data_IF_741285024997
#
_entry.id   IF_741285024997
#
_cell.length_a   1.000
_cell.length_b   1.000
_cell.length_c   1.000
_cell.angle_alpha   90.00
_cell.angle_beta   90.00
_cell.angle_gamma   90.00
#
_symmetry.space_group_name_H-M   'P 1'
#
loop_
_entity.id
_entity.type
_entity.pdbx_description
1 polymer ?
#
# COMPACT_ATOMS: atom_id res chain seq x y z
N UNK A 1 -31.78 5.98 11.45
CA UNK A 1 -31.36 6.29 9.32
C UNK A 1 -30.54 5.32 9.55
N UNK A 2 -30.72 4.25 8.21
CA UNK A 2 -30.16 2.92 7.43
C UNK A 2 -28.51 3.71 7.19
N UNK A 3 -27.71 3.10 7.46
CA UNK A 3 -26.22 3.31 7.15
C UNK A 3 -26.21 2.64 5.13
N UNK A 4 -25.06 3.81 4.51
CA UNK A 4 -25.44 3.78 3.46
C UNK A 4 -24.79 2.16 2.69
N UNK A 5 -24.31 1.62 3.73
CA UNK A 5 -23.98 -0.05 3.42
C UNK A 5 -24.77 -1.23 4.06
N UNK A 6 -25.60 -1.07 4.73
CA UNK A 6 -26.65 -2.09 5.57
C UNK A 6 -26.84 -2.97 4.65
N UNK A 7 -27.20 -3.12 3.33
CA UNK A 7 -27.42 -4.15 2.03
C UNK A 7 -25.88 -4.48 1.39
N UNK A 8 -25.11 -4.06 1.79
CA UNK A 8 -23.97 -4.70 1.10
C UNK A 8 -23.02 -5.68 1.87
N UNK A 9 -23.45 -6.87 1.19
CA UNK A 9 -22.74 -8.16 1.74
C UNK A 9 -21.29 -8.12 1.44
N UNK A 10 -20.79 -7.84 0.70
CA UNK A 10 -18.78 -7.55 0.15
C UNK A 10 -18.07 -7.59 1.52
N UNK A 11 -16.82 -7.60 1.50
CA UNK A 11 -16.01 -6.92 2.25
C UNK A 11 -15.50 -5.61 1.43
N UNK A 12 -15.34 -4.78 2.19
CA UNK A 12 -14.84 -3.20 2.07
C UNK A 12 -13.08 -3.34 2.25
N UNK A 13 -12.22 -3.26 1.43
CA UNK A 13 -11.00 -3.41 2.27
C UNK A 13 -10.44 -2.01 1.32
N UNK A 14 -9.59 -1.14 2.47
CA UNK A 14 -8.52 -0.05 2.30
C UNK A 14 -7.07 -0.67 1.79
N UNK A 15 -6.30 -1.07 1.11
CA UNK A 15 -5.18 -1.95 0.65
C UNK A 15 -3.85 -0.55 1.25
N UNK A 16 -4.40 0.60 1.23
CA UNK A 16 -3.10 1.53 1.76
C UNK A 16 -4.13 3.06 2.36
N UNK A 17 -3.88 2.85 3.76
CA UNK A 17 -4.30 3.85 4.53
C UNK A 17 -3.18 4.74 5.33
N UNK A 18 -2.96 5.80 5.37
CA UNK A 18 -1.96 5.65 6.48
C UNK A 18 -2.69 7.43 7.53
N UNK A 19 -2.56 7.39 8.69
CA UNK A 19 -3.52 8.25 9.71
C UNK A 19 -3.17 8.68 10.86
N UNK A 20 -3.32 9.62 11.52
CA UNK A 20 -3.39 9.99 12.75
C UNK A 20 -4.41 9.18 14.17
N UNK A 21 -3.71 8.01 13.70
CA UNK A 21 -4.62 6.31 14.20
C UNK A 21 -5.10 7.00 15.91
N UNK A 22 -6.50 7.12 15.81
CA UNK A 22 -7.07 7.54 17.31
C UNK A 22 -8.52 6.88 16.85
N UNK A 23 -9.48 6.77 18.30
CA UNK A 23 -10.79 6.17 18.31
C UNK A 23 -11.73 6.33 17.56
N UNK A 24 -11.23 7.65 17.15
CA UNK A 24 -12.65 8.67 16.15
C UNK A 24 -12.51 8.07 14.83
N UNK A 25 -11.26 7.84 14.15
CA UNK A 25 -10.87 7.41 12.63
C UNK A 25 -11.21 5.70 12.81
N UNK A 26 -11.35 4.75 14.07
CA UNK A 26 -12.19 3.70 13.81
C UNK A 26 -13.00 3.38 14.17
N UNK A 27 -14.17 4.40 14.88
CA UNK A 27 -15.12 4.35 14.75
C UNK A 27 -15.97 4.94 13.51
N UNK A 28 -15.42 5.89 12.36
CA UNK A 28 -15.88 6.09 11.09
C UNK A 28 -15.47 5.03 10.32
N UNK A 29 -14.25 4.42 10.18
CA UNK A 29 -14.20 3.36 9.63
C UNK A 29 -15.41 2.19 9.97
N UNK A 30 -15.48 1.59 10.92
CA UNK A 30 -16.64 0.64 11.28
C UNK A 30 -17.52 1.22 11.04
N UNK A 31 -18.06 2.21 10.95
CA UNK A 31 -19.69 3.16 10.97
C UNK A 31 -19.89 3.42 9.17
N UNK A 32 -18.17 3.01 8.48
CA UNK A 32 -18.48 3.27 7.11
C UNK A 32 -18.43 1.87 6.44
N UNK A 33 -18.38 0.78 6.89
CA UNK A 33 -18.58 -0.71 6.73
C UNK A 33 -17.03 -0.89 6.05
N UNK A 34 -16.11 -0.11 6.81
CA UNK A 34 -14.71 -0.85 6.46
C UNK A 34 -14.27 -1.38 6.94
N UNK A 35 -14.05 -3.03 5.94
CA UNK A 35 -13.88 -4.21 7.12
C UNK A 35 -12.04 -4.16 7.43
N UNK A 36 -11.87 -4.22 6.59
CA UNK A 36 -10.18 -4.51 6.31
C UNK A 36 -9.22 -2.86 6.00
N UNK A 37 -8.19 -2.50 6.70
CA UNK A 37 -7.28 -1.53 6.13
C UNK A 37 -6.14 -2.21 6.29
N UNK A 38 -5.61 -2.19 5.07
CA UNK A 38 -3.79 -1.81 5.36
C UNK A 38 -3.06 -1.10 5.48
N UNK A 39 -3.01 -0.57 7.00
CA UNK A 39 -1.84 0.68 7.55
C UNK A 39 -0.48 0.45 7.21
N UNK A 40 -0.66 1.77 6.81
CA UNK A 40 0.70 1.98 6.74
C UNK A 40 1.32 2.61 7.82
N UNK A 41 2.72 1.40 8.75
CA UNK A 41 2.99 1.71 9.74
C UNK A 41 4.61 1.91 10.20
N UNK A 42 5.34 1.85 8.98
CA UNK A 42 6.30 2.40 8.60
C UNK A 42 6.82 2.96 7.14
N UNK A 43 7.76 4.18 7.01
CA UNK A 43 8.47 4.86 5.58
C UNK A 43 9.44 4.28 5.36
N UNK A 44 10.32 4.71 6.40
CA UNK A 44 12.03 4.97 6.35
C UNK A 44 12.35 4.45 7.68
N UNK A 45 11.88 4.13 8.68
CA UNK A 45 12.38 3.78 9.82
C UNK A 45 12.99 2.47 10.27
N UNK A 46 13.84 2.16 10.58
CA UNK A 46 14.53 0.90 11.03
C UNK A 46 14.03 0.47 11.82
N UNK A 47 14.46 -0.86 11.74
CA UNK A 47 14.24 -2.19 12.65
C UNK A 47 13.80 -1.55 13.58
N UNK A 48 14.75 -1.62 14.57
CA UNK A 48 14.24 -0.22 16.04
C UNK A 48 13.44 0.60 16.49
N UNK A 49 13.49 1.56 14.95
CA UNK A 49 12.04 2.80 15.17
C UNK A 49 10.93 1.80 14.51
N UNK A 50 10.62 0.56 14.21
CA UNK A 50 9.26 -0.02 13.87
C UNK A 50 9.14 -0.97 14.88
N UNK A 51 9.69 -1.35 15.63
CA UNK A 51 9.31 -1.86 16.84
C UNK A 51 8.73 -1.35 17.87
N UNK A 52 9.52 0.27 18.00
CA UNK A 52 8.54 0.98 18.76
C UNK A 52 7.10 1.38 18.15
N UNK A 53 6.82 1.52 16.67
CA UNK A 53 5.48 2.06 16.05
C UNK A 53 5.32 0.37 16.34
N UNK A 54 5.17 -0.97 16.32
CA UNK A 54 4.58 -1.84 16.56
C UNK A 54 3.91 -1.45 18.40
N UNK A 55 4.82 -1.22 19.00
CA UNK A 55 4.48 -1.50 20.37
C UNK A 55 3.42 -0.18 20.55
N UNK A 56 3.59 0.71 19.81
CA UNK A 56 2.22 1.71 19.94
C UNK A 56 1.29 1.24 19.21
N UNK A 57 1.20 0.45 18.19
CA UNK A 57 -0.38 -0.12 17.54
C UNK A 57 -0.89 -1.44 18.67
N UNK A 58 0.02 -1.74 19.25
CA UNK A 58 -0.60 -3.06 20.89
C UNK A 58 -1.33 -2.10 21.39
N UNK A 59 -0.76 -0.76 21.58
CA UNK A 59 -1.88 -0.21 22.81
C UNK A 59 -2.80 0.51 22.38
N UNK A 60 -2.85 0.80 21.02
CA UNK A 60 -3.97 1.02 19.85
C UNK A 60 -5.28 -0.21 20.27
N UNK A 61 -4.32 -1.31 19.78
CA UNK A 61 -5.24 -2.56 20.02
C UNK A 61 -6.03 -2.52 21.09
N UNK A 62 -5.32 -2.83 22.35
CA UNK A 62 -6.01 -2.88 23.56
C UNK A 62 -6.90 -1.92 23.71
N UNK A 63 -6.75 -0.37 23.43
CA UNK A 63 -7.43 0.63 24.20
C UNK A 63 -8.90 0.70 23.02
N UNK A 64 -8.73 0.10 22.21
CA UNK A 64 -10.06 -0.14 20.91
C UNK A 64 -10.62 -1.40 20.40
N UNK A 65 -10.34 -2.29 21.64
CA UNK A 65 -10.66 -3.60 21.20
C UNK A 65 -11.94 -3.51 21.12
N UNK A 66 -13.14 -3.39 21.05
CA UNK A 66 -14.17 -3.22 20.41
C UNK A 66 -14.34 -2.47 18.89
N UNK A 67 -13.07 -2.05 18.72
CA UNK A 67 -12.92 -1.53 17.11
C UNK A 67 -12.62 -1.73 15.71
N UNK A 68 -11.53 -2.83 15.94
CA UNK A 68 -10.25 -3.15 15.88
C UNK A 68 -9.53 -4.33 16.33
N UNK A 69 -8.76 -4.98 15.40
CA UNK A 69 -7.80 -6.16 16.02
C UNK A 69 -6.94 -6.33 14.86
N UNK A 70 -5.76 -6.95 15.04
CA UNK A 70 -4.92 -7.16 14.36
C UNK A 70 -4.79 -8.14 13.65
N UNK A 71 -5.46 -8.38 11.97
CA UNK A 71 -5.14 -9.00 11.26
C UNK A 71 -3.72 -9.98 10.75
N UNK A 72 -4.10 -11.27 10.57
CA UNK A 72 -2.42 -11.98 9.94
C UNK A 72 -2.92 -13.01 9.16
N UNK A 73 -4.19 -13.27 9.10
CA UNK A 73 -4.39 -14.30 7.81
C UNK A 73 -5.59 -13.18 6.87
N UNK A 74 -6.14 -14.50 5.92
CA UNK A 74 -7.73 -13.47 5.29
C UNK A 74 -8.82 -14.15 5.87
N UNK A 75 -8.39 -15.26 7.01
CA UNK A 75 -9.48 -15.60 7.54
C UNK A 75 -9.93 -14.38 8.60
N UNK A 76 -8.77 -13.98 9.36
CA UNK A 76 -9.01 -13.16 10.24
C UNK A 76 -10.05 -11.80 9.21
N UNK A 77 -9.51 -10.91 7.82
CA UNK A 77 -10.50 -10.50 7.73
C UNK A 77 -11.97 -11.02 7.29
N UNK A 78 -12.19 -11.49 6.65
CA UNK A 78 -13.35 -12.27 6.85
C UNK A 78 -14.03 -12.59 8.35
N UNK A 79 -13.37 -12.83 9.35
CA UNK A 79 -14.28 -12.85 10.74
C UNK A 79 -14.65 -11.19 11.04
N UNK A 80 -13.68 -10.18 10.48
CA UNK A 80 -13.87 -9.01 10.98
C UNK A 80 -15.34 -8.54 10.72
N UNK A 81 -15.66 -9.01 9.76
CA UNK A 81 -17.29 -8.77 9.75
C UNK A 81 -18.51 -9.34 10.09
N UNK A 82 -18.44 -10.59 10.78
CA UNK A 82 -19.24 -11.31 11.51
C UNK A 82 -18.96 -10.71 12.97
N UNK A 83 -17.89 -9.98 13.57
CA UNK A 83 -17.46 -9.61 14.85
C UNK A 83 -18.04 -8.27 15.02
N UNK A 84 -18.33 -7.49 13.95
CA UNK A 84 -18.48 -6.20 13.73
C UNK A 84 -17.31 -5.32 13.92
N UNK A 85 -15.99 -5.53 13.56
CA UNK A 85 -14.89 -4.96 13.73
C UNK A 85 -14.36 -4.47 12.58
N UNK A 86 -13.41 -3.53 12.38
CA UNK A 86 -12.63 -3.53 11.08
C UNK A 86 -10.74 -4.47 11.56
N UNK A 87 -10.77 -4.92 10.94
CA UNK A 87 -9.52 -5.73 10.90
C UNK A 87 -8.53 -5.11 10.41
N UNK A 88 -7.12 -4.94 10.93
CA UNK A 88 -6.16 -4.27 10.46
C UNK A 88 -4.80 -5.05 10.00
N UNK A 89 -4.12 -4.80 9.16
CA UNK A 89 -2.96 -5.87 8.45
C UNK A 89 -1.97 -4.88 8.20
N UNK A 90 -0.72 -5.16 8.60
CA UNK A 90 -0.34 -3.95 8.71
C UNK A 90 1.06 -4.02 7.70
N UNK A 91 1.49 -2.88 6.96
CA UNK A 91 2.23 -2.46 5.90
C UNK A 91 3.57 -1.65 5.89
N UNK A 92 4.27 -1.84 5.53
CA UNK A 92 5.56 -1.44 5.15
C UNK A 92 5.40 -0.52 3.78
N UNK A 93 6.15 0.87 3.82
CA UNK A 93 5.73 1.67 2.36
C UNK A 93 7.43 1.35 1.93
N UNK A 94 8.60 0.86 2.40
CA UNK A 94 9.92 0.25 2.30
C UNK A 94 10.17 -0.26 2.93
N UNK A 95 11.54 -0.86 2.17
CA UNK A 95 12.01 -2.14 3.27
C UNK A 95 13.30 -1.45 3.90
N UNK A 96 13.09 -0.23 4.40
CA UNK A 96 14.20 -0.11 5.77
C UNK A 96 14.16 -0.84 6.89
N UNK A 97 13.00 -1.58 7.44
CA UNK A 97 12.71 -2.06 8.40
C UNK A 97 14.23 -3.59 8.48
N UNK A 98 14.31 -3.67 7.23
CA UNK A 98 15.01 -5.56 6.92
C UNK A 98 16.61 -5.20 7.00
N UNK A 99 16.64 -3.42 6.81
CA UNK A 99 17.98 -2.84 6.81
C UNK A 99 19.21 -3.88 5.56
N UNK A 100 20.07 -4.52 6.03
CA UNK A 100 20.84 -5.39 4.64
C UNK A 100 20.56 -6.98 5.50
N UNK A 101 20.04 -7.06 6.24
CA UNK A 101 19.51 -8.24 7.02
C UNK A 101 18.45 -9.35 6.61
N UNK A 102 18.49 -10.18 5.76
CA UNK A 102 17.36 -11.31 4.72
C UNK A 102 16.59 -11.69 6.00
N UNK A 103 17.19 -12.20 7.03
CA UNK A 103 16.62 -12.85 8.52
C UNK A 103 15.70 -11.29 9.08
N UNK A 104 15.62 -10.38 9.03
CA UNK A 104 14.58 -9.50 9.17
C UNK A 104 13.40 -9.74 8.79
N UNK A 105 13.29 -10.00 7.62
CA UNK A 105 12.01 -10.17 7.11
C UNK A 105 11.26 -11.59 7.80
N UNK A 106 11.78 -12.88 7.89
CA UNK A 106 10.70 -13.80 8.52
C UNK A 106 10.53 -12.92 10.06
N UNK A 107 11.39 -12.06 10.80
CA UNK A 107 10.84 -11.51 12.04
C UNK A 107 9.99 -10.46 11.89
N UNK A 108 10.04 -9.74 10.66
CA UNK A 108 8.81 -8.62 10.59
C UNK A 108 7.56 -9.27 10.29
N UNK A 109 7.39 -10.58 9.47
CA UNK A 109 6.59 -11.32 9.63
C UNK A 109 5.64 -11.89 10.63
N UNK A 110 6.79 -12.27 11.51
CA UNK A 110 5.96 -12.85 12.48
C UNK A 110 5.49 -12.00 13.80
N UNK A 111 5.96 -10.57 13.54
CA UNK A 111 5.21 -9.50 14.46
C UNK A 111 3.86 -8.74 13.40
N UNK A 112 3.44 -9.30 12.63
CA UNK A 112 2.52 -9.47 11.96
C UNK A 112 2.52 -8.59 10.39
N UNK A 113 3.46 -8.16 9.83
CA UNK A 113 3.77 -7.49 9.20
C UNK A 113 3.50 -8.33 7.81
N UNK A 114 2.24 -7.86 7.03
CA UNK A 114 1.57 -9.01 5.74
C UNK A 114 2.07 -8.16 4.56
N UNK A 115 2.79 -7.00 4.46
CA UNK A 115 2.41 -6.06 2.79
C UNK A 115 4.02 -5.72 2.85
N UNK A 116 5.26 -5.64 2.39
CA UNK A 116 6.50 -4.75 2.35
C UNK A 116 6.74 -4.33 0.76
N UNK A 117 6.28 -2.45 0.47
CA UNK A 117 7.22 -2.13 -0.56
C UNK A 117 9.04 -2.15 -0.65
N UNK A 118 9.42 -2.85 -2.08
CA UNK A 118 10.54 -3.34 -1.73
C UNK A 118 11.83 -1.53 -2.39
N UNK A 119 10.75 -0.26 -2.71
CA UNK A 119 11.40 0.72 -2.34
C UNK A 119 10.23 2.03 -2.21
N UNK A 120 10.17 3.06 -1.86
CA UNK A 120 9.91 4.00 -1.48
C UNK A 120 9.85 5.69 -1.73
N UNK A 121 9.72 5.85 -3.74
CA UNK A 121 10.27 6.66 -4.22
C UNK A 121 11.36 6.60 -4.69
N UNK A 122 12.45 6.80 -4.41
CA UNK A 122 14.10 6.67 -4.31
C UNK A 122 14.52 5.38 -4.14
N UNK A 123 15.81 5.28 -4.88
CA UNK A 123 16.24 4.24 -4.69
C UNK A 123 16.64 3.25 -3.32
N UNK A 124 16.12 1.50 -3.22
CA UNK A 124 16.60 1.36 -2.35
C UNK A 124 17.82 0.46 -2.54
N UNK A 125 18.39 -0.51 -1.21
CA UNK A 125 19.10 -1.58 -1.62
C UNK A 125 18.59 -2.87 -2.51
N UNK A 126 16.67 -2.89 -2.79
CA UNK A 126 16.40 -3.80 -3.15
C UNK A 126 15.83 -3.34 -4.93
N UNK A 127 15.60 -2.20 -4.55
CA UNK A 127 14.84 -1.69 -5.89
C UNK A 127 15.24 -0.27 -6.30
N UNK A 128 14.66 0.19 -7.86
CA UNK A 128 14.90 1.65 -7.65
C UNK A 128 13.48 2.33 -7.50
N UNK A 129 13.19 3.78 -6.86
CA UNK A 129 12.12 3.95 -7.35
C UNK A 129 11.44 4.57 -8.02
N UNK A 130 9.85 5.38 -8.09
CA UNK A 130 9.86 5.48 -9.11
C UNK A 130 9.81 7.17 -9.80
N UNK A 131 10.81 7.55 -8.63
CA UNK A 131 11.32 8.76 -9.24
C UNK A 131 12.84 8.76 -9.44
N UNK A 132 13.39 7.78 -9.59
CA UNK A 132 14.75 7.85 -10.11
C UNK A 132 14.71 8.00 -11.33
N UNK A 133 15.99 8.83 -11.73
CA UNK A 133 16.33 9.47 -13.30
C UNK A 133 16.22 7.49 -13.87
N UNK A 134 17.30 6.93 -13.19
CA UNK A 134 17.27 5.19 -14.10
C UNK A 134 16.49 4.30 -13.06
N UNK A 135 16.01 3.47 -13.69
CA UNK A 135 15.59 2.31 -12.68
C UNK A 135 16.27 1.01 -13.67
N UNK A 136 17.57 0.91 -12.54
CA UNK A 136 17.95 -0.86 -13.04
C UNK A 136 17.73 -1.78 -12.85
N UNK A 137 16.03 -2.50 -11.81
CA UNK A 137 15.39 -3.20 -11.82
C UNK A 137 15.70 -3.58 -10.38
N UNK A 138 15.25 -4.86 -10.01
CA UNK A 138 16.10 -5.42 -8.87
C UNK A 138 17.02 -5.78 -8.73
N UNK A 139 17.53 -5.32 -7.20
CA UNK A 139 19.17 -5.63 -7.10
C UNK A 139 19.16 -7.47 -7.00
N UNK A 140 20.64 -7.66 -6.23
CA UNK A 140 20.54 -9.16 -6.10
C UNK A 140 20.17 -8.80 -5.04
N UNK A 141 20.21 -8.35 -4.03
CA UNK A 141 19.65 -8.31 -2.59
C UNK A 141 18.30 -8.28 -2.09
N UNK A 142 17.87 -7.40 -3.78
CA UNK A 142 16.05 -7.19 -3.84
C UNK A 142 15.58 -8.93 -4.11
N UNK A 143 16.39 -9.61 -5.08
CA UNK A 143 16.46 -10.84 -5.16
C UNK A 143 15.93 -11.87 -3.98
N UNK A 144 16.82 -11.85 -3.25
CA UNK A 144 17.04 -12.68 -2.32
C UNK A 144 15.54 -12.55 -1.41
N UNK A 145 15.41 -11.21 -1.55
CA UNK A 145 14.39 -10.29 -0.31
C UNK A 145 13.15 -10.99 -0.42
N UNK A 146 12.82 -11.02 -1.94
CA UNK A 146 11.66 -11.32 -2.51
C UNK A 146 11.47 -12.84 -2.57
N UNK A 147 12.72 -14.17 -2.49
CA UNK A 147 12.40 -14.88 -2.35
C UNK A 147 11.65 -15.47 -0.73
N UNK A 148 12.29 -14.51 0.04
CA UNK A 148 12.34 -14.83 1.44
C UNK A 148 10.55 -14.41 1.67
N UNK A 149 10.27 -13.20 1.27
CA UNK A 149 9.12 -12.50 0.89
C UNK A 149 8.19 -13.59 0.71
N UNK A 150 8.47 -14.30 -0.30
CA UNK A 150 7.38 -15.22 -0.89
C UNK A 150 7.54 -16.43 0.40
N UNK A 151 8.41 -17.22 0.88
CA UNK A 151 8.75 -18.13 1.88
C UNK A 151 7.96 -17.94 3.40
N UNK A 152 7.65 -16.89 3.74
CA UNK A 152 6.89 -16.55 4.97
C UNK A 152 5.73 -15.75 4.26
N UNK A 153 5.28 -15.68 3.37
CA UNK A 153 4.07 -15.50 2.93
C UNK A 153 3.60 -13.61 2.77
N UNK A 154 4.70 -13.08 3.21
CA UNK A 154 4.62 -11.83 3.14
C UNK A 154 4.45 -10.99 1.86
N UNK A 155 3.44 -10.36 1.02
CA UNK A 155 3.06 -10.07 -0.35
C UNK A 155 4.34 -8.88 -0.62
N UNK A 156 4.76 -9.13 -1.65
CA UNK A 156 5.53 -7.84 -2.45
C UNK A 156 4.26 -6.84 -3.17
N UNK A 157 4.89 -5.95 -2.81
CA UNK A 157 4.29 -4.34 -2.94
C UNK A 157 5.20 -3.56 -3.96
N UNK A 158 4.32 -2.61 -5.01
CA UNK A 158 5.74 -2.86 -6.33
C UNK A 158 5.07 -1.32 -6.27
N UNK A 159 4.27 -0.26 -5.24
CA UNK A 159 3.76 0.97 -5.46
C UNK A 159 4.76 1.93 -5.89
N UNK A 160 5.17 2.37 -5.23
CA UNK A 160 6.25 2.97 -5.04
C UNK A 160 7.88 2.93 -5.88
N UNK A 161 7.83 1.71 -6.39
CA UNK A 161 9.03 1.12 -7.51
C UNK A 161 8.75 1.58 -8.85
N UNK A 162 10.00 1.81 -9.39
CA UNK A 162 9.89 2.12 -10.91
C UNK A 162 9.31 1.03 -11.58
N UNK A 163 9.41 1.49 -13.07
CA UNK A 163 8.35 0.60 -13.91
C UNK A 163 9.37 -0.93 -14.39
N UNK A 164 10.72 -0.60 -14.61
CA UNK A 164 11.56 -2.12 -14.74
C UNK A 164 11.68 -2.77 -13.83
N UNK A 165 11.83 -2.05 -12.51
CA UNK A 165 12.18 -3.08 -10.91
C UNK A 165 10.66 -3.89 -10.99
N UNK A 166 9.29 -3.34 -11.40
CA UNK A 166 8.04 -3.54 -10.92
C UNK A 166 7.99 -5.04 -12.24
N UNK A 167 8.80 -5.03 -13.19
CA UNK A 167 8.40 -6.19 -13.98
C UNK A 167 9.33 -7.09 -13.51
N UNK A 168 10.38 -6.70 -13.48
CA UNK A 168 11.16 -7.95 -12.47
C UNK A 168 10.83 -8.29 -11.41
N UNK A 169 9.81 -7.78 -10.91
CA UNK A 169 9.91 -8.41 -9.31
C UNK A 169 8.16 -9.05 -9.73
N UNK A 170 7.62 -8.86 -10.64
CA UNK A 170 6.40 -9.82 -11.52
C UNK A 170 7.24 -11.12 -11.74
N UNK A 171 8.50 -10.75 -12.92
CA UNK A 171 8.99 -12.51 -13.25
C UNK A 171 9.82 -13.03 -12.33
N UNK A 172 10.31 -12.50 -10.83
CA UNK A 172 10.94 -12.98 -10.13
C UNK A 172 10.01 -13.85 -8.94
N UNK A 173 9.10 -12.98 -8.59
CA UNK A 173 7.62 -13.60 -7.34
C UNK A 173 7.02 -14.48 -7.81
N UNK A 174 7.15 -15.83 -6.70
CA UNK A 174 6.70 -17.38 -7.28
C UNK A 174 5.21 -16.88 -7.00
N UNK A 175 5.12 -15.40 -6.12
CA UNK A 175 3.53 -15.18 -5.77
C UNK A 175 3.16 -14.17 -6.23
N UNK A 176 1.51 -14.16 -6.48
CA UNK A 176 1.39 -13.04 -7.07
C UNK A 176 1.88 -11.80 -6.43
N UNK A 177 2.27 -10.56 -6.45
CA UNK A 177 2.38 -9.09 -6.21
C UNK A 177 1.42 -8.37 -6.37
N UNK A 178 1.36 -7.15 -5.77
CA UNK A 178 0.28 -6.40 -5.49
C UNK A 178 1.16 -4.68 -6.00
N UNK A 179 0.14 -4.03 -6.72
CA UNK A 179 0.25 -2.41 -6.59
C UNK A 179 -0.69 -2.00 -5.55
N UNK A 180 -0.37 -1.62 -4.31
CA UNK A 180 -1.58 -1.55 -3.46
C UNK A 180 -2.52 -0.21 -3.53
N UNK A 181 -1.66 1.30 -3.88
CA UNK A 181 -2.18 2.22 -4.67
C UNK A 181 -1.05 3.08 -5.78
N UNK A 182 -1.81 2.82 -6.60
CA UNK A 182 -1.77 3.63 -7.83
C UNK A 182 -2.66 3.53 -8.79
N UNK A 183 -2.62 4.57 -10.27
CA UNK A 183 -3.72 4.88 -11.33
C UNK A 183 -3.08 4.55 -12.48
N UNK A 184 -3.49 4.19 -13.39
CA UNK A 184 -3.15 3.93 -15.22
C UNK A 184 -2.49 5.27 -15.40
N UNK A 185 -1.12 4.69 -16.36
CA UNK A 185 -0.44 6.20 -16.61
C UNK A 185 -1.20 6.64 -18.02
N UNK A 186 -1.97 5.75 -18.27
CA UNK A 186 -2.71 6.36 -19.92
C UNK A 186 -3.75 7.29 -19.02
N UNK A 187 -4.53 7.23 -17.91
CA UNK A 187 -5.15 8.18 -17.56
C UNK A 187 -5.13 9.20 -16.84
N UNK A 188 -3.41 9.14 -16.57
CA UNK A 188 -2.85 10.51 -15.71
C UNK A 188 -1.44 9.82 -15.79
N UNK A 189 -0.40 10.96 -16.59
CA UNK A 189 0.65 10.63 -16.94
C UNK A 189 1.97 10.76 -16.02
N UNK A 190 1.55 10.99 -14.42
CA UNK A 190 2.03 10.76 -13.49
C UNK A 190 3.14 9.84 -13.32
N UNK A 191 4.60 10.06 -12.82
CA UNK A 191 5.24 8.77 -12.67
C UNK A 191 5.11 7.98 -11.80
N UNK A 192 4.62 7.92 -10.65
CA UNK A 192 3.75 6.94 -9.77
C UNK A 192 3.11 5.87 -10.46
N UNK A 193 2.56 6.33 -11.52
CA UNK A 193 1.38 5.98 -12.02
C UNK A 193 2.08 4.57 -12.66
N UNK A 194 1.07 3.51 -13.65
CA UNK A 194 2.05 2.44 -13.56
C UNK A 194 1.26 2.27 -15.43
N UNK A 195 2.47 1.91 -16.17
CA UNK A 195 1.94 1.59 -17.47
C UNK A 195 1.12 0.61 -17.82
N UNK A 196 0.27 0.71 -19.16
CA UNK A 196 -0.99 -0.27 -19.82
C UNK A 196 -0.19 -1.65 -19.63
N UNK A 197 0.84 -1.65 -20.23
CA UNK A 197 1.82 -2.62 -20.14
C UNK A 197 1.85 -3.92 -19.00
N UNK A 198 2.38 -2.32 -17.73
CA UNK A 198 3.03 -3.14 -16.36
C UNK A 198 1.45 -3.49 -15.80
N UNK A 199 0.72 -3.05 -16.27
CA UNK A 199 -0.82 -3.34 -15.61
C UNK A 199 -1.49 -4.83 -16.01
N UNK A 200 -0.89 -5.21 -17.91
CA UNK A 200 -1.67 -5.95 -17.98
C UNK A 200 -0.70 -7.61 -17.41
N UNK A 201 1.15 -7.13 -17.42
CA UNK A 201 1.85 -7.61 -16.59
C UNK A 201 1.12 -8.29 -15.08
N UNK A 202 1.08 -7.37 -14.62
CA UNK A 202 0.18 -7.33 -13.56
C UNK A 202 -1.22 -8.90 -13.41
N UNK A 203 -1.83 -8.37 -13.93
CA UNK A 203 -3.11 -9.13 -14.12
C UNK A 203 -2.88 -10.86 -14.43
N UNK A 204 -1.49 -10.79 -15.57
CA UNK A 204 -1.40 -12.24 -16.20
C UNK A 204 -0.28 -12.90 -14.91
N UNK A 205 0.05 -12.53 -14.21
CA UNK A 205 0.57 -13.03 -12.96
C UNK A 205 -0.25 -13.12 -11.45
N UNK A 206 -1.44 -12.90 -11.59
CA UNK A 206 -2.32 -13.07 -10.55
C UNK A 206 -2.15 -12.23 -10.22
N UNK A 207 -1.71 -10.87 -10.04
CA UNK A 207 -1.66 -9.61 -9.19
C UNK A 207 -2.81 -8.83 -8.82
N UNK A 208 -2.84 -7.86 -8.49
CA UNK A 208 -3.62 -7.03 -7.88
C UNK A 208 -3.19 -5.39 -7.96
N UNK A 209 -3.96 -4.36 -8.43
CA UNK A 209 -3.93 -2.73 -8.42
C UNK A 209 -5.30 -2.33 -7.60
N UNK A 210 -4.83 -1.69 -6.57
CA UNK A 210 -5.43 -0.75 -5.78
C UNK A 210 -5.47 0.87 -6.61
N UNK A 211 -6.65 1.29 -6.66
CA UNK A 211 -6.37 2.63 -7.09
C UNK A 211 -6.37 3.84 -5.96
N UNK A 212 -5.01 4.32 -5.77
CA UNK A 212 -5.30 5.86 -5.41
C UNK A 212 -5.92 7.02 -5.50
N UNK A 213 -6.32 7.52 -4.48
CA UNK A 213 -7.40 8.89 -4.46
C UNK A 213 -6.25 9.90 -4.52
N UNK A 214 -5.12 9.76 -4.40
CA UNK A 214 -4.35 10.49 -3.78
C UNK A 214 -4.03 11.70 -5.40
N UNK A 215 -4.39 13.03 -5.08
CA UNK A 215 -5.00 14.21 -6.26
C UNK A 215 -3.83 14.08 -7.14
N UNK A 216 -2.33 14.09 -7.08
CA UNK A 216 -1.91 14.31 -8.09
C UNK A 216 -1.47 13.07 -9.21
N UNK A 217 -1.59 12.12 -8.90
CA UNK A 217 -2.45 11.14 -9.47
C UNK A 217 -3.48 10.86 -10.52
N UNK A 218 -3.94 11.76 -9.75
CA UNK A 218 -5.92 11.92 -10.80
C UNK A 218 -5.59 12.52 -11.74
N UNK A 219 -6.59 12.43 -12.99
CA UNK A 219 -6.90 13.13 -13.97
C UNK A 219 -7.82 14.58 -13.29
N UNK A 220 -6.96 15.86 -13.69
CA UNK A 220 -7.65 16.91 -12.39
C UNK A 220 -7.22 17.16 -11.49
N UNK A 221 -6.62 16.25 -10.69
CA UNK A 221 -5.47 16.90 -9.94
C UNK A 221 -7.07 16.58 -8.49
N UNK A 222 -7.30 17.61 -7.91
CA UNK A 222 -7.70 18.01 -6.10
C UNK A 222 -9.08 18.10 -6.76
N UNK A 223 -9.81 18.57 -8.49
CA UNK A 223 -10.63 18.91 -8.80
C UNK A 223 -11.44 17.32 -9.62
N UNK A 224 -10.35 16.14 -9.32
CA UNK A 224 -11.18 14.85 -9.57
C UNK A 224 -12.46 14.44 -9.16
N UNK A 225 -14.01 14.62 -9.96
CA UNK A 225 -15.06 13.84 -9.69
C UNK A 225 -14.91 12.40 -9.32
N UNK A 226 -15.96 12.35 -8.83
CA UNK A 226 -16.48 10.65 -8.72
C UNK A 226 -16.79 9.90 -9.43
N UNK A 227 -17.11 10.82 -10.86
CA UNK A 227 -17.72 10.30 -12.15
C UNK A 227 -16.39 9.87 -12.64
N UNK A 228 -15.52 10.81 -12.88
CA UNK A 228 -13.65 10.83 -13.47
C UNK A 228 -13.55 9.37 -12.85
N UNK A 229 -12.95 9.78 -11.65
CA UNK A 229 -12.60 8.28 -10.98
C UNK A 229 -13.35 6.86 -11.34
N UNK A 230 -14.47 6.70 -11.34
CA UNK A 230 -15.66 5.81 -11.84
C UNK A 230 -15.32 5.46 -12.94
N UNK A 231 -15.05 6.37 -14.25
CA UNK A 231 -14.45 5.97 -15.53
C UNK A 231 -13.44 5.68 -15.58
N UNK A 232 -12.25 5.91 -14.77
CA UNK A 232 -10.88 5.81 -14.55
C UNK A 232 -11.00 3.84 -14.01
N UNK A 233 -11.57 3.65 -13.01
CA UNK A 233 -12.06 2.21 -12.99
C UNK A 233 -12.40 1.64 -13.95
N UNK A 234 -13.55 1.82 -14.63
CA UNK A 234 -14.04 1.05 -15.77
C UNK A 234 -13.05 1.16 -17.02
N UNK A 235 -12.79 1.55 -17.22
CA UNK A 235 -11.39 2.02 -18.21
C UNK A 235 -10.35 1.09 -17.79
N UNK A 236 -9.97 0.62 -16.27
CA UNK A 236 -8.84 -0.55 -15.99
C UNK A 236 -9.47 -1.81 -15.99
N UNK A 237 -10.94 -1.75 -16.19
CA UNK A 237 -11.82 -3.35 -15.34
C UNK A 237 -11.44 -3.43 -16.85
N UNK A 238 -11.97 -2.97 -18.21
CA UNK A 238 -11.68 -3.26 -19.25
C UNK A 238 -10.28 -3.77 -19.80
N UNK A 239 -9.10 -3.46 -18.93
CA UNK A 239 -7.82 -3.18 -19.71
C UNK A 239 -7.20 -4.85 -19.02
N UNK A 240 -7.62 -4.73 -17.54
CA UNK A 240 -7.04 -5.82 -16.98
C UNK A 240 -8.24 -7.00 -16.22
N UNK A 241 -9.05 -6.70 -16.46
CA UNK A 241 -10.34 -7.53 -15.65
C UNK A 241 -10.69 -7.03 -13.95
N UNK A 242 -11.54 -6.99 -13.92
CA UNK A 242 -12.18 -6.68 -12.58
C UNK A 242 -11.86 -7.50 -11.69
N UNK A 243 -11.30 -8.84 -11.63
CA UNK A 243 -10.86 -9.43 -10.59
C UNK A 243 -9.61 -8.87 -10.02
N UNK A 244 -8.73 -8.36 -10.42
CA UNK A 244 -7.24 -7.52 -10.64
C UNK A 244 -7.30 -6.18 -9.73
N UNK A 245 -8.50 -5.52 -9.41
CA UNK A 245 -8.35 -4.16 -9.58
C UNK A 245 -9.13 -4.28 -7.86
N UNK A 246 -8.93 -3.60 -7.10
CA UNK A 246 -9.21 -2.76 -5.34
C UNK A 246 -9.18 -1.45 -5.40
N UNK A 247 -9.49 -1.02 -4.28
CA UNK A 247 -9.17 0.50 -3.95
C UNK A 247 -7.67 0.49 -2.50
N UNK A 248 -6.56 1.17 -3.02
CA UNK A 248 -5.51 1.68 -1.93
C UNK A 248 -5.83 2.92 -1.90
N UNK A 249 -6.39 3.64 -0.78
CA UNK A 249 -6.68 5.06 -0.69
C UNK A 249 -6.00 6.06 -1.05
N UNK A 250 -4.78 5.67 0.03
CA UNK A 250 -3.67 6.21 0.63
C UNK A 250 -4.15 7.47 0.75
N UNK A 251 -5.71 7.51 1.62
CA UNK A 251 -5.79 8.63 2.83
C UNK A 251 -4.69 8.91 3.38
N UNK A 252 -4.48 10.27 4.24
CA UNK A 252 -3.35 10.54 4.52
C UNK A 252 -4.24 11.30 6.36
N UNK A 253 -5.17 10.64 6.67
CA UNK A 253 -6.12 11.54 7.54
C UNK A 253 -5.45 11.90 9.11
N UNK A 254 -5.56 13.30 9.17
CA UNK A 254 -5.73 13.47 10.54
C UNK A 254 -4.38 14.39 10.30
N UNK A 255 -3.04 14.44 9.33
CA UNK A 255 -2.55 14.59 9.38
C UNK A 255 -2.10 16.02 8.44
N UNK A 256 -1.02 16.98 8.43
CA UNK A 256 -1.37 18.33 7.85
C UNK A 256 -0.37 18.05 7.19
N UNK A 257 -0.16 18.97 5.90
CA UNK A 257 1.09 18.87 4.90
C UNK A 257 2.25 18.86 4.88
N UNK A 258 2.50 19.11 6.65
CA UNK A 258 3.75 19.00 6.83
C UNK A 258 4.50 17.04 6.74
N UNK A 259 3.01 16.45 6.63
CA UNK A 259 3.61 14.76 6.65
C UNK A 259 3.80 14.71 5.62
N UNK A 260 2.86 15.21 4.66
CA UNK A 260 2.61 14.96 3.33
C UNK A 260 4.17 15.21 2.36
N UNK A 261 4.88 16.42 2.90
CA UNK A 261 5.84 17.20 2.39
C UNK A 261 7.30 16.46 2.64
N UNK A 262 7.30 15.67 3.63
CA UNK A 262 8.45 14.87 4.87
C UNK A 262 7.76 13.66 3.63
N UNK A 263 6.77 12.78 3.82
CA UNK A 263 7.17 11.84 2.75
C UNK A 263 7.31 12.15 1.54
N UNK A 264 7.42 13.26 0.35
CA UNK A 264 7.68 13.37 -0.75
C UNK A 264 9.04 13.49 -0.93
N UNK A 265 9.75 14.19 0.40
CA UNK A 265 10.96 14.37 0.48
C UNK A 265 12.27 13.29 0.28
N UNK A 266 11.15 12.44 0.91
CA UNK A 266 12.53 11.34 1.66
C UNK A 266 12.95 11.71 2.90
N UNK A 267 13.86 10.42 3.78
CA UNK A 267 14.21 10.72 4.89
C UNK A 267 16.19 11.37 4.41
N UNK A 268 16.50 10.47 3.54
CA UNK A 268 17.81 10.65 2.60
C UNK A 268 18.24 11.60 2.03
N UNK A 269 17.39 12.49 0.96
CA UNK A 269 17.30 13.26 -0.17
C UNK A 269 17.23 14.38 0.48
N UNK A 270 17.82 15.39 0.20
CA UNK A 270 17.77 17.26 0.67
C UNK A 270 17.00 17.90 -0.34
N UNK A 271 16.43 17.33 -2.17
CA UNK A 271 15.69 17.64 -2.76
C UNK A 271 14.84 17.54 -2.44
N UNK A 272 13.71 19.21 -2.47
CA UNK A 272 12.56 19.52 -2.11
C UNK A 272 11.49 18.85 -3.21
N UNK A 273 11.64 18.74 -4.32
CA UNK A 273 10.90 18.08 -5.29
C UNK A 273 10.93 17.12 -6.54
N UNK A 274 10.30 16.18 -6.66
CA UNK A 274 10.57 15.38 -7.72
C UNK A 274 9.78 15.88 -8.88
N UNK A 275 9.32 17.27 -8.82
CA UNK A 275 8.00 17.81 -10.17
C UNK A 275 6.88 17.28 -10.36
N UNK A 276 6.46 16.36 -9.53
CA UNK A 276 5.22 15.97 -9.02
C UNK A 276 4.33 16.53 -7.79
N UNK A 277 2.97 16.70 -8.12
CA UNK A 277 2.52 17.22 -7.60
C UNK A 277 2.79 18.09 -6.19
N UNK A 278 3.39 19.74 -6.90
CA UNK A 278 3.70 21.01 -6.03
C UNK A 278 2.62 21.56 -5.91
#
# INVERSE_FOLDING_TARGET
MSQPFDNFDGFVIDAAQYAKWNRSIFKEMRDGGVTCVNATIVYWESARETLSEIGKWNRLFEQNSDLIFLARTADDVRNAKSIGKTAITFAFQHCSPIEEDIDLVEIMHTLGIRFMQLSYNNQSLCAAGCYEEDDPGITRFGRQVITEMNRVGMVVDMSHSGEKSTFHAIELSERPITITHANPKSWQPALRNKSDELLKALSESGGMLGFSTYPFHLKNGPKCSLREFCEMIAFTAELIGIDCIGIGSDLVQGHGNEVVEWMRNGRWSKEMDFGEGS
#
